data_IF_126271457033
#
_entry.id   IF_126271457033
#
_cell.length_a   1.000
_cell.length_b   1.000
_cell.length_c   1.000
_cell.angle_alpha   90.00
_cell.angle_beta   90.00
_cell.angle_gamma   90.00
#
_symmetry.space_group_name_H-M   'P 1'
#
loop_
_entity.id
_entity.type
_entity.pdbx_description
1 polymer ?
#
# COMPACT_ATOMS: atom_id res chain seq x y z
N UNK A 1 10.25 22.85 7.14
CA UNK A 1 9.20 22.57 6.57
C UNK A 1 9.76 21.31 5.22
N UNK A 2 9.76 20.45 5.21
CA UNK A 2 9.73 19.18 3.94
C UNK A 2 8.49 19.05 3.62
N UNK A 3 8.37 19.17 2.69
CA UNK A 3 7.52 18.50 2.19
C UNK A 3 7.50 17.78 1.09
N UNK A 4 6.95 16.82 0.53
CA UNK A 4 7.18 15.90 -1.11
C UNK A 4 6.07 16.01 -1.04
N UNK A 5 5.49 16.68 -2.85
CA UNK A 5 3.65 16.03 -3.44
C UNK A 5 4.12 15.07 -4.83
N UNK A 6 3.08 14.06 -4.41
CA UNK A 6 2.54 13.26 -5.82
C UNK A 6 1.34 13.54 -6.02
N UNK A 7 1.26 13.56 -7.93
CA UNK A 7 0.17 13.50 -8.33
C UNK A 7 0.32 12.96 -9.76
N UNK A 8 -1.06 11.97 -9.26
CA UNK A 8 -1.34 10.54 -10.93
C UNK A 8 -2.54 10.87 -11.48
N UNK A 9 -2.84 10.63 -12.61
CA UNK A 9 -4.13 10.41 -13.48
C UNK A 9 -4.21 9.06 -13.48
N UNK A 10 -5.16 8.53 -12.80
CA UNK A 10 -5.46 6.89 -13.37
C UNK A 10 -7.06 6.66 -13.63
N UNK A 11 -6.61 5.93 -14.78
CA UNK A 11 -7.77 5.84 -15.38
C UNK A 11 -8.63 4.70 -15.13
N UNK A 12 -9.35 4.74 -13.97
CA UNK A 12 -9.83 3.74 -13.11
C UNK A 12 -10.88 4.41 -11.91
N UNK A 13 -11.92 3.54 -11.61
CA UNK A 13 -13.24 4.01 -10.88
C UNK A 13 -12.30 4.85 -9.85
N UNK A 14 -12.62 5.51 -8.74
CA UNK A 14 -12.49 6.32 -7.74
C UNK A 14 -12.28 4.84 -6.69
N UNK A 15 -13.47 4.29 -6.71
CA UNK A 15 -13.60 3.36 -5.54
C UNK A 15 -12.71 2.40 -5.68
N UNK A 16 -12.45 2.05 -7.08
CA UNK A 16 -11.07 1.09 -6.87
C UNK A 16 -10.06 1.07 -6.50
N UNK A 17 -9.56 2.62 -6.61
CA UNK A 17 -8.17 3.39 -6.63
C UNK A 17 -8.39 3.36 -5.24
N UNK A 18 -9.31 3.96 -4.36
CA UNK A 18 -9.49 3.66 -2.65
C UNK A 18 -9.46 2.32 -2.34
N UNK A 19 -9.91 1.29 -2.68
CA UNK A 19 -10.02 0.02 -2.25
C UNK A 19 -8.41 -0.49 -2.21
N UNK A 20 -7.37 -0.13 -3.64
CA UNK A 20 -6.44 -0.61 -3.93
C UNK A 20 -5.32 -0.01 -2.03
N UNK A 21 -5.89 0.66 -1.55
CA UNK A 21 -5.08 1.78 -0.07
C UNK A 21 -6.07 1.39 1.24
N UNK A 22 -7.02 0.57 1.14
CA UNK A 22 -7.69 0.26 2.00
C UNK A 22 -8.27 -1.31 2.71
N UNK A 23 -8.24 -1.74 1.42
CA UNK A 23 -8.21 -3.85 1.15
C UNK A 23 -6.72 -4.30 1.57
N UNK A 24 -6.38 -4.85 2.41
CA UNK A 24 -5.40 -5.89 2.53
C UNK A 24 -4.95 -6.35 2.08
N UNK A 25 -6.28 -7.06 1.73
CA UNK A 25 -5.81 -8.12 0.29
C UNK A 25 -5.50 -7.71 -0.83
N UNK A 26 -5.59 -6.25 -0.98
CA UNK A 26 -5.28 -5.54 -2.69
C UNK A 26 -3.68 -5.15 -1.94
N UNK A 27 -3.38 -4.82 -1.31
CA UNK A 27 -2.08 -4.23 -0.90
C UNK A 27 -1.03 -4.54 -1.44
N UNK A 28 -0.82 -6.19 -1.14
CA UNK A 28 0.32 -6.77 -1.86
C UNK A 28 0.35 -6.48 -2.85
N UNK A 29 -0.17 -6.48 -4.19
CA UNK A 29 -0.10 -6.33 -5.84
C UNK A 29 0.69 -5.45 -6.24
N UNK A 30 0.41 -4.32 -5.44
CA UNK A 30 1.00 -2.94 -5.86
C UNK A 30 1.83 -1.98 -5.38
N UNK A 31 1.69 -2.46 -4.02
CA UNK A 31 2.61 -1.51 -2.76
C UNK A 31 4.42 -1.51 -2.98
N UNK A 32 4.86 -2.62 -3.45
CA UNK A 32 5.98 -2.46 -3.61
C UNK A 32 6.32 -2.47 -5.04
N UNK A 33 7.60 -2.10 -5.17
CA UNK A 33 8.51 -2.26 -6.79
C UNK A 33 9.19 -3.93 -6.57
N UNK A 34 8.76 -4.58 -7.93
CA UNK A 34 9.20 -5.60 -8.18
C UNK A 34 11.19 -5.59 -8.01
N UNK A 35 12.14 -6.59 -6.90
CA UNK A 35 11.36 -7.76 -6.41
C UNK A 35 11.23 -7.54 -5.14
N UNK A 36 10.93 -6.47 -4.65
CA UNK A 36 10.11 -6.45 -3.42
C UNK A 36 8.88 -6.64 -3.69
N UNK A 37 8.18 -7.74 -2.36
CA UNK A 37 6.61 -7.71 -1.97
C UNK A 37 6.04 -7.35 -0.75
N UNK A 38 4.99 -7.71 -0.47
CA UNK A 38 4.53 -7.87 1.20
C UNK A 38 4.30 -8.67 1.71
N UNK A 39 4.87 -9.28 2.38
CA UNK A 39 4.12 -10.93 3.37
C UNK A 39 3.04 -10.38 4.36
N UNK A 40 2.93 -8.92 4.62
CA UNK A 40 1.63 -8.99 5.40
C UNK A 40 1.54 -7.82 5.14
N UNK A 41 0.05 -7.41 5.07
CA UNK A 41 -0.48 -5.92 5.59
C UNK A 41 -2.16 -6.38 6.26
N UNK A 42 -2.15 -5.50 7.34
CA UNK A 42 -3.44 -4.98 8.05
C UNK A 42 -3.94 -3.43 7.96
N UNK A 43 -4.95 -3.40 7.94
CA UNK A 43 -5.43 -1.99 8.51
C UNK A 43 -6.91 -1.74 8.46
N UNK A 44 -6.87 -1.03 9.64
CA UNK A 44 -7.85 -0.88 10.78
C UNK A 44 -8.35 0.79 9.99
N UNK A 45 -9.36 0.14 9.16
CA UNK A 45 -10.08 1.50 8.59
C UNK A 45 -10.96 2.23 8.95
N UNK A 46 -10.58 3.23 10.02
CA UNK A 46 -11.45 3.81 10.85
C UNK A 46 -10.63 5.37 11.06
N UNK A 47 -11.15 6.32 11.41
CA UNK A 47 -10.25 7.50 11.67
C UNK A 47 -9.65 7.67 13.03
N UNK A 48 -8.16 7.39 13.31
CA UNK A 48 -7.25 7.04 13.98
C UNK A 48 -7.04 5.62 14.07
N UNK A 49 -7.51 5.19 13.02
CA UNK A 49 -6.78 3.36 12.75
C UNK A 49 -5.71 3.23 12.37
N UNK A 50 -4.67 2.61 12.96
CA UNK A 50 -3.24 2.13 12.24
C UNK A 50 -3.47 1.26 10.97
N UNK A 51 -1.74 0.93 10.26
CA UNK A 51 -1.50 0.14 9.18
C UNK A 51 -0.45 -0.29 9.20
N UNK A 52 0.19 -1.47 8.99
CA UNK A 52 0.93 -2.14 9.34
C UNK A 52 1.03 -2.89 8.05
N UNK A 53 2.21 -2.91 7.27
CA UNK A 53 2.84 -3.25 5.95
C UNK A 53 3.99 -3.82 6.35
N UNK A 54 4.51 -5.31 5.95
CA UNK A 54 5.67 -5.45 5.99
C UNK A 54 6.44 -6.19 4.78
N UNK A 55 7.11 -5.59 4.25
CA UNK A 55 7.97 -5.45 3.54
C UNK A 55 8.94 -6.70 2.95
N UNK A 56 9.22 -7.41 1.93
CA UNK A 56 9.79 -8.47 1.88
C UNK A 56 10.56 -7.91 0.79
N UNK A 57 12.15 -8.53 1.25
CA UNK A 57 12.96 -8.14 -0.06
C UNK A 57 13.55 -9.61 -0.33
N UNK A 58 14.22 -9.36 -1.54
CA UNK A 58 14.73 -10.63 -2.54
C UNK A 58 15.95 -11.33 -1.61
N UNK A 59 16.23 -11.05 -1.00
CA UNK A 59 17.40 -11.58 0.21
C UNK A 59 17.18 -12.47 1.38
N UNK A 60 15.70 -12.12 1.77
CA UNK A 60 14.64 -12.55 3.24
C UNK A 60 14.92 -11.63 3.95
N UNK A 61 14.73 -10.37 3.41
CA UNK A 61 14.13 -9.63 4.72
C UNK A 61 13.09 -9.18 5.09
N UNK A 62 12.42 -9.13 6.20
CA UNK A 62 11.29 -8.41 7.12
C UNK A 62 11.22 -7.86 7.81
#
# INVERSE_FOLDING_TARGET
MYELKLTRLIDAPRENVFRCWTDPDLIPIWFCPPPWGVSRAEVDLRVGGASLIVMKGPDGEE
#
